data_IF_319450865096
#
_entry.id   IF_319450865096
#
_cell.length_a   1.000
_cell.length_b   1.000
_cell.length_c   1.000
_cell.angle_alpha   90.00
_cell.angle_beta   90.00
_cell.angle_gamma   90.00
#
_symmetry.space_group_name_H-M   'P 1'
#
loop_
_entity.id
_entity.type
_entity.pdbx_description
1 polymer ?
#
# COMPACT_ATOMS: atom_id res chain seq x y z
N UNK A 1 2.00 8.91 -27.91
CA UNK A 1 2.52 9.22 -26.23
C UNK A 1 3.34 9.46 -25.12
N UNK A 2 4.12 9.96 -24.39
CA UNK A 2 5.75 9.66 -23.85
C UNK A 2 5.59 8.82 -23.05
N UNK A 3 6.25 8.06 -22.68
CA UNK A 3 6.09 6.74 -21.53
C UNK A 3 6.08 7.12 -20.66
N UNK A 4 6.69 8.56 -20.02
CA UNK A 4 6.51 9.26 -18.80
C UNK A 4 4.82 9.29 -18.54
N UNK A 5 4.13 10.02 -19.85
CA UNK A 5 2.92 10.38 -19.87
C UNK A 5 2.33 8.85 -19.08
N UNK A 6 2.28 8.12 -19.54
CA UNK A 6 1.58 6.84 -19.14
C UNK A 6 1.85 6.21 -17.99
N UNK A 7 3.42 6.24 -17.47
CA UNK A 7 3.44 5.69 -16.46
C UNK A 7 2.59 6.70 -15.02
N UNK A 8 3.09 8.38 -15.70
CA UNK A 8 2.13 9.21 -14.43
C UNK A 8 0.38 9.04 -14.53
N UNK A 9 -0.02 8.38 -15.61
CA UNK A 9 -1.86 8.30 -15.84
C UNK A 9 -1.83 6.84 -14.81
N UNK A 10 -0.80 5.61 -14.81
CA UNK A 10 -1.29 4.76 -14.35
C UNK A 10 -0.70 4.39 -12.62
N UNK A 11 0.23 5.78 -12.46
CA UNK A 11 0.37 5.60 -10.89
C UNK A 11 -0.88 6.77 -10.54
N UNK A 12 -1.39 7.56 -11.06
CA UNK A 12 -2.65 8.18 -10.44
C UNK A 12 -4.32 7.22 -10.69
N UNK A 13 -4.18 6.21 -11.36
CA UNK A 13 -5.02 5.10 -11.13
C UNK A 13 -5.23 4.13 -10.38
N UNK A 14 -3.85 3.57 -10.37
CA UNK A 14 -3.79 2.83 -9.19
C UNK A 14 -3.97 3.81 -7.50
N UNK A 15 -3.26 4.95 -7.19
CA UNK A 15 -3.61 5.77 -6.03
C UNK A 15 -5.07 5.74 -5.87
N UNK A 16 -5.82 6.04 -6.98
CA UNK A 16 -7.35 6.14 -6.92
C UNK A 16 -7.98 5.01 -6.66
N UNK A 17 -7.42 3.51 -6.99
CA UNK A 17 -7.87 2.21 -6.65
C UNK A 17 -7.42 1.90 -5.44
N UNK A 18 -6.16 2.77 -5.21
CA UNK A 18 -5.33 2.16 -3.35
C UNK A 18 -6.41 2.90 -2.56
N UNK A 19 -7.05 4.52 -3.36
CA UNK A 19 -7.55 5.39 -1.49
C UNK A 19 -9.51 4.59 -1.73
N UNK A 20 -9.75 4.57 -3.18
CA UNK A 20 -10.77 3.99 -2.46
C UNK A 20 -11.28 2.57 -1.75
N UNK A 21 -10.00 1.55 -2.06
CA UNK A 21 -9.88 0.48 -1.07
C UNK A 21 -10.10 0.64 0.25
N UNK A 22 -9.68 1.67 0.79
CA UNK A 22 -9.30 2.42 2.25
C UNK A 22 -10.71 2.63 2.63
N UNK A 23 -11.38 3.42 1.83
CA UNK A 23 -12.67 3.78 1.94
C UNK A 23 -13.96 2.66 2.48
N UNK A 24 -13.76 1.75 1.21
CA UNK A 24 -14.53 0.60 1.40
C UNK A 24 -14.44 -0.66 2.39
N UNK A 25 -12.99 -0.43 2.92
CA UNK A 25 -12.92 -1.31 4.19
C UNK A 25 -12.42 -0.93 5.08
N UNK A 26 -12.96 0.75 5.14
CA UNK A 26 -13.26 1.36 6.74
C UNK A 26 -14.76 0.93 6.32
N UNK A 27 -15.52 1.06 5.27
CA UNK A 27 -17.57 0.71 5.72
C UNK A 27 -17.86 -0.30 6.15
N UNK A 28 -16.73 -1.78 5.70
CA UNK A 28 -16.99 -3.39 5.88
C UNK A 28 -16.82 -3.58 7.15
N UNK A 29 -15.51 -2.83 7.99
CA UNK A 29 -15.30 -2.94 9.10
C UNK A 29 -16.08 -2.26 10.06
N UNK A 30 -16.28 -1.06 9.88
CA UNK A 30 -17.80 -0.44 10.75
C UNK A 30 -18.62 -0.94 11.09
N UNK A 31 -19.38 -0.82 9.67
CA UNK A 31 -20.55 -1.08 9.44
C UNK A 31 -21.43 -2.98 9.48
N UNK A 32 -20.22 -3.70 8.56
CA UNK A 32 -20.36 -4.91 8.60
C UNK A 32 -20.00 -5.98 9.59
N UNK A 33 -19.34 -5.24 10.05
CA UNK A 33 -18.75 -6.34 11.53
C UNK A 33 -17.75 -7.28 11.40
N UNK A 34 -17.07 -7.06 9.36
CA UNK A 34 -16.33 -7.98 9.07
C UNK A 34 -14.75 -7.16 9.94
N UNK A 35 -13.81 -8.82 10.03
CA UNK A 35 -12.71 -8.49 10.58
C UNK A 35 -11.76 -8.09 9.54
N UNK A 36 -10.36 -7.58 10.14
CA UNK A 36 -9.03 -7.19 9.35
C UNK A 36 -8.39 -8.54 8.79
N UNK A 37 -8.82 -9.60 9.11
CA UNK A 37 -8.77 -11.12 8.68
C UNK A 37 -9.11 -11.38 7.46
N UNK A 38 -10.64 -11.14 7.38
CA UNK A 38 -11.41 -11.43 6.55
C UNK A 38 -11.21 -10.98 4.98
N UNK A 39 -10.97 -9.38 5.53
CA UNK A 39 -10.99 -8.60 4.35
C UNK A 39 -10.06 -8.91 3.26
N UNK A 40 -8.56 -9.28 4.24
CA UNK A 40 -7.60 -9.71 3.71
C UNK A 40 -7.73 -10.75 2.92
N UNK A 41 -8.26 -12.03 3.76
CA UNK A 41 -8.37 -13.31 2.54
C UNK A 41 -9.42 -13.24 1.74
N UNK A 42 -10.65 -13.01 1.85
CA UNK A 42 -11.12 -12.55 0.39
C UNK A 42 -10.53 -11.98 -0.41
N UNK A 43 -9.79 -10.51 -0.06
CA UNK A 43 -9.14 -10.18 -1.42
C UNK A 43 -8.09 -10.64 -1.98
N UNK A 44 -7.18 -11.30 -1.05
CA UNK A 44 -6.18 -12.03 -1.88
C UNK A 44 -6.49 -13.22 -1.94
N UNK A 45 -7.43 -14.26 -1.87
CA UNK A 45 -7.84 -14.93 -2.66
C UNK A 45 -8.58 -14.60 -4.09
N UNK A 46 -9.29 -13.34 -3.87
CA UNK A 46 -9.98 -12.73 -5.07
C UNK A 46 -8.99 -12.59 -5.98
N UNK A 47 -7.85 -11.91 -5.44
CA UNK A 47 -6.98 -11.00 -6.40
C UNK A 47 -5.89 -12.09 -7.11
N UNK A 48 -5.77 -13.19 -6.31
CA UNK A 48 -4.24 -14.01 -6.64
C UNK A 48 -5.08 -15.23 -7.44
N UNK A 49 -6.19 -15.52 -7.86
CA UNK A 49 -6.91 -15.95 -8.52
C UNK A 49 -7.08 -15.41 -9.54
N UNK A 50 -7.64 -14.04 -9.67
CA UNK A 50 -7.75 -13.19 -10.91
C UNK A 50 -5.95 -13.13 -11.52
N UNK A 51 -4.81 -12.97 -10.98
CA UNK A 51 -3.50 -13.01 -11.50
C UNK A 51 -3.37 -14.27 -11.97
N UNK A 52 -3.33 -15.24 -11.30
CA UNK A 52 -2.67 -16.99 -11.79
C UNK A 52 -3.77 -16.87 -13.28
N UNK A 53 -5.44 -16.78 -13.06
CA UNK A 53 -5.94 -16.70 -14.05
C UNK A 53 -5.46 -15.98 -15.49
N UNK A 54 -5.05 -14.49 -15.22
CA UNK A 54 -4.46 -13.64 -16.57
C UNK A 54 -3.14 -14.04 -16.56
N UNK A 55 -2.28 -14.98 -16.15
CA UNK A 55 -1.00 -15.37 -16.29
C UNK A 55 -1.20 -17.06 -17.08
N UNK A 56 -2.13 -17.66 -16.29
CA UNK A 56 -1.78 -19.17 -17.16
C UNK A 56 -2.65 -19.03 -18.86
N UNK A 57 -3.98 -17.84 -19.03
CA UNK A 57 -4.44 -17.98 -20.19
C UNK A 57 -4.00 -16.64 -21.01
N UNK A 58 -3.38 -15.53 -20.61
CA UNK A 58 -3.27 -14.46 -21.68
C UNK A 58 -1.58 -14.34 -21.62
N UNK A 59 -0.91 -14.78 -20.46
CA UNK A 59 0.71 -14.51 -20.93
C UNK A 59 1.55 -15.71 -20.81
N UNK A 60 0.74 -16.70 -20.30
CA UNK A 60 1.59 -18.14 -20.78
C UNK A 60 3.24 -17.97 -20.56
N UNK A 61 3.28 -17.24 -19.96
CA UNK A 61 5.18 -17.05 -18.83
C UNK A 61 5.84 -18.17 -18.13
N UNK A 62 4.89 -19.15 -17.79
CA UNK A 62 5.27 -19.97 -16.97
C UNK A 62 5.28 -19.78 -15.53
N UNK A 63 4.11 -19.16 -14.79
CA UNK A 63 4.17 -18.49 -13.56
C UNK A 63 4.89 -19.71 -12.34
N UNK A 64 4.42 -21.08 -12.87
CA UNK A 64 5.32 -21.87 -12.19
C UNK A 64 6.86 -22.30 -11.99
N UNK A 65 7.51 -20.66 -12.55
CA UNK A 65 8.78 -21.27 -12.70
C UNK A 65 9.93 -20.92 -11.38
N UNK A 66 8.31 -20.03 -11.05
CA UNK A 66 9.11 -19.56 -9.50
C UNK A 66 9.36 -20.67 -8.31
N UNK A 67 8.34 -21.96 -9.13
CA UNK A 67 8.77 -22.63 -7.91
C UNK A 67 10.09 -23.89 -8.15
N UNK A 68 11.01 -23.52 -9.12
CA UNK A 68 12.04 -23.88 -9.72
C UNK A 68 13.16 -23.93 -8.98
N UNK A 69 13.45 -22.89 -8.27
CA UNK A 69 14.59 -22.69 -7.44
C UNK A 69 14.01 -22.33 -5.91
N UNK A 70 15.15 -22.86 -4.78
CA UNK A 70 14.53 -22.99 -3.49
C UNK A 70 14.40 -21.43 -3.16
N UNK A 71 15.45 -21.06 -3.45
CA UNK A 71 15.69 -19.38 -3.17
C UNK A 71 14.44 -18.36 -3.72
N UNK A 72 13.97 -18.88 -4.69
CA UNK A 72 12.61 -18.08 -5.32
C UNK A 72 11.65 -18.34 -4.08
N UNK A 73 11.10 -19.91 -3.68
CA UNK A 73 10.19 -20.10 -2.97
C UNK A 73 10.48 -19.53 -1.76
N UNK A 74 12.02 -19.36 -1.03
CA UNK A 74 12.02 -18.62 0.24
C UNK A 74 11.77 -17.27 -0.10
N UNK A 75 12.08 -16.31 -1.12
CA UNK A 75 11.77 -14.76 -0.94
C UNK A 75 10.69 -15.20 -1.33
N UNK A 76 9.64 -15.87 -1.81
CA UNK A 76 7.89 -15.59 -2.33
C UNK A 76 7.56 -15.64 -0.42
N UNK A 77 7.78 -16.45 0.19
CA UNK A 77 7.29 -16.74 1.35
C UNK A 77 7.61 -15.95 2.34
N UNK A 78 8.57 -14.90 2.09
CA UNK A 78 9.12 -14.02 2.95
C UNK A 78 8.43 -12.79 2.49
N UNK A 79 8.28 -12.68 0.98
CA UNK A 79 7.18 -11.65 0.55
C UNK A 79 5.90 -11.91 0.88
N UNK A 80 5.49 -12.98 0.90
CA UNK A 80 3.71 -12.99 0.80
C UNK A 80 3.82 -12.67 2.82
N UNK A 81 4.47 -13.16 3.53
CA UNK A 81 4.47 -12.98 4.79
C UNK A 81 4.66 -11.40 5.10
N UNK A 82 5.38 -10.55 4.43
CA UNK A 82 5.19 -9.02 4.65
C UNK A 82 4.70 -8.40 3.95
N UNK A 83 3.76 -8.87 3.14
CA UNK A 83 2.49 -8.03 2.43
C UNK A 83 1.23 -8.78 3.51
N UNK A 84 0.99 -9.52 4.08
CA UNK A 84 0.15 -9.95 4.98
C UNK A 84 0.00 -8.75 6.61
N UNK A 85 1.56 -9.18 7.12
CA UNK A 85 1.83 -8.30 8.05
C UNK A 85 1.68 -6.87 7.45
N UNK A 86 1.61 -6.37 6.55
CA UNK A 86 1.81 -4.67 6.21
C UNK A 86 0.23 -4.52 6.28
N UNK A 87 -0.75 -5.45 5.27
CA UNK A 87 -2.18 -5.33 5.65
C UNK A 87 -2.67 -5.42 6.75
N UNK A 88 -2.45 -6.23 7.16
CA UNK A 88 -3.26 -6.96 8.35
C UNK A 88 -2.96 -5.66 9.22
N UNK A 89 -2.04 -4.83 9.54
CA UNK A 89 -1.38 -3.62 10.31
C UNK A 89 -2.53 -2.39 9.97
N UNK A 90 -2.44 -2.44 8.37
CA UNK A 90 -3.45 -1.09 7.85
C UNK A 90 -4.80 -1.08 7.97
N UNK A 91 -5.65 -2.36 7.89
CA UNK A 91 -6.69 -2.75 8.07
C UNK A 91 -6.92 -2.26 9.88
N UNK A 92 -5.87 -3.04 10.88
CA UNK A 92 -6.69 -2.82 12.12
C UNK A 92 -6.07 -1.42 12.12
N UNK A 93 -5.60 -0.65 11.71
CA UNK A 93 -5.27 1.28 11.87
C UNK A 93 -6.63 1.16 11.62
N UNK A 94 -7.57 0.92 10.43
CA UNK A 94 -8.40 1.56 9.99
C UNK A 94 -9.94 1.12 10.95
N UNK A 95 -9.75 -0.46 11.43
CA UNK A 95 -10.82 -0.28 12.62
C UNK A 95 -10.76 -0.02 13.96
N UNK A 96 -9.59 0.31 14.31
CA UNK A 96 -9.46 1.29 15.70
C UNK A 96 -9.43 2.93 15.94
N UNK A 97 -9.33 3.39 14.48
CA UNK A 97 -9.23 4.83 14.00
C UNK A 97 -9.80 5.10 12.74
N UNK A 98 -9.28 5.21 11.67
CA UNK A 98 -10.15 5.74 10.37
C UNK A 98 -9.46 5.61 9.47
N UNK A 99 -9.95 5.39 8.11
CA UNK A 99 -9.11 5.14 6.79
C UNK A 99 -8.37 6.30 6.35
N UNK A 100 -8.58 8.02 6.64
CA UNK A 100 -7.80 9.18 6.40
C UNK A 100 -6.37 9.02 7.69
N UNK A 101 -6.98 8.26 8.50
CA UNK A 101 -5.28 8.42 9.71
C UNK A 101 -4.49 7.40 9.04
N UNK A 102 -5.27 6.24 8.75
CA UNK A 102 -4.49 4.84 7.72
C UNK A 102 -3.84 5.29 7.11
N UNK A 103 -3.74 6.11 5.96
CA UNK A 103 -3.85 6.98 4.80
C UNK A 103 -2.64 8.08 5.47
N UNK A 104 -2.82 9.06 6.34
CA UNK A 104 -1.11 9.73 6.99
C UNK A 104 -0.32 9.00 7.20
N UNK A 105 -0.56 7.63 8.15
CA UNK A 105 0.73 6.87 8.42
C UNK A 105 1.34 6.59 7.39
N UNK A 106 0.69 5.68 6.41
CA UNK A 106 1.22 5.13 4.99
C UNK A 106 2.11 6.25 4.36
N UNK A 107 1.76 7.78 4.29
CA UNK A 107 2.44 8.93 3.70
C UNK A 107 3.94 8.61 4.29
N UNK A 108 4.22 8.37 5.34
CA UNK A 108 4.90 8.51 6.15
C UNK A 108 6.47 7.69 5.61
N UNK A 109 5.89 6.32 5.09
CA UNK A 109 6.66 5.54 4.51
C UNK A 109 7.95 5.67 3.87
N UNK A 110 7.49 6.43 3.36
CA UNK A 110 9.05 7.26 1.97
C UNK A 110 10.39 7.31 2.81
N UNK A 111 9.49 8.72 4.11
CA UNK A 111 10.43 8.56 5.23
C UNK A 111 11.32 7.70 5.82
N UNK A 112 10.50 6.76 5.88
CA UNK A 112 11.21 5.40 6.76
C UNK A 112 12.52 4.84 5.66
N UNK A 113 11.93 4.76 4.63
CA UNK A 113 12.83 4.06 3.76
C UNK A 113 14.21 5.32 3.81
N UNK A 114 13.77 6.60 3.61
CA UNK A 114 14.98 7.50 2.75
C UNK A 114 15.87 7.02 4.35
N UNK A 115 15.09 7.50 5.64
CA UNK A 115 15.85 6.86 6.93
C UNK A 115 16.95 5.57 6.87
N UNK A 116 15.99 4.64 6.30
CA UNK A 116 16.98 3.30 6.17
C UNK A 116 18.10 3.36 5.43
N UNK A 117 17.76 3.93 3.76
CA UNK A 117 19.04 4.10 3.15
C UNK A 117 19.96 4.94 3.71
N UNK A 118 19.88 5.93 4.42
CA UNK A 118 20.85 6.43 4.91
C UNK A 118 22.09 5.72 6.12
N UNK A 119 21.03 5.08 7.42
CA UNK A 119 21.49 4.88 8.25
C UNK A 119 22.42 3.31 7.37
N UNK A 120 21.69 2.12 6.96
CA UNK A 120 22.01 0.83 6.54
C UNK A 120 22.66 0.87 5.70
N UNK A 121 22.41 2.22 4.33
CA UNK A 121 23.30 1.59 2.95
C UNK A 121 24.58 2.75 2.81
N UNK A 122 24.63 3.61 3.94
CA UNK A 122 25.02 4.80 3.99
C UNK A 122 24.71 5.54 2.45
N UNK A 123 23.72 5.37 2.07
CA UNK A 123 23.36 6.06 0.57
C UNK A 123 23.25 7.89 1.19
N UNK A 124 24.11 9.14 0.17
CA UNK A 124 24.01 10.03 0.58
C UNK A 124 22.75 10.36 -0.03
N UNK A 125 21.48 11.12 0.57
CA UNK A 125 20.11 11.55 0.05
C UNK A 125 20.32 12.85 -0.55
N UNK A 126 19.72 12.74 -2.07
CA UNK A 126 19.46 14.74 -2.65
C UNK A 126 19.06 15.41 -1.69
N UNK A 127 19.20 16.67 -1.30
CA UNK A 127 18.30 17.43 -1.01
C UNK A 127 17.06 17.78 -1.60
N UNK A 128 16.55 17.57 -3.05
CA UNK A 128 15.75 16.98 -3.66
C UNK A 128 14.67 16.13 -3.03
N UNK A 129 15.32 14.95 -2.98
CA UNK A 129 14.23 13.84 -2.77
C UNK A 129 13.79 14.01 -1.48
N UNK A 130 14.47 14.28 -0.21
CA UNK A 130 13.61 14.89 1.40
C UNK A 130 12.91 16.20 1.15
N UNK A 131 13.01 16.69 0.76
CA UNK A 131 12.06 18.00 -0.04
C UNK A 131 10.81 17.31 -0.46
N UNK A 132 11.23 16.27 -1.95
CA UNK A 132 9.85 15.72 -2.14
C UNK A 132 9.25 14.69 -1.27
N UNK A 133 9.85 14.17 -0.21
CA UNK A 133 9.38 13.21 0.93
C UNK A 133 8.77 14.35 1.96
N UNK A 134 8.88 15.08 2.21
CA UNK A 134 7.93 16.33 3.33
C UNK A 134 6.88 17.16 2.37
N UNK A 135 7.11 17.57 1.21
CA UNK A 135 5.83 18.20 0.63
C UNK A 135 4.81 16.92 0.50
N UNK A 136 5.28 15.55 0.03
CA UNK A 136 4.17 14.52 -0.09
C UNK A 136 3.53 14.15 1.01
N UNK A 137 4.27 14.07 2.45
CA UNK A 137 3.87 13.71 3.47
C UNK A 137 2.72 14.98 3.88
N UNK A 138 3.28 16.37 4.07
CA UNK A 138 2.42 17.55 4.17
C UNK A 138 1.18 17.98 3.28
N UNK A 139 1.40 17.11 2.05
CA UNK A 139 0.18 17.44 1.28
C UNK A 139 -0.84 16.34 1.79
N UNK A 140 -0.32 15.19 1.93
CA UNK A 140 -1.84 14.15 2.48
C UNK A 140 -2.35 14.69 3.51
N UNK A 141 -1.59 15.18 4.55
CA UNK A 141 -1.90 15.89 6.23
C UNK A 141 -2.85 16.88 5.90
N UNK A 142 -2.68 17.67 5.07
CA UNK A 142 -3.78 19.08 4.39
C UNK A 142 -4.68 17.88 3.67
N UNK A 143 -4.92 17.25 2.89
CA UNK A 143 -6.22 16.83 2.32
C UNK A 143 -6.75 15.87 3.47
N UNK A 144 -6.39 15.10 4.38
CA UNK A 144 -6.54 14.62 5.32
C UNK A 144 -7.53 15.55 6.30
N UNK A 145 -6.82 16.24 6.81
CA UNK A 145 -7.17 17.55 7.63
C UNK A 145 -8.43 18.73 7.43
N UNK A 146 -8.86 18.58 5.73
CA UNK A 146 -9.61 19.64 5.07
C UNK A 146 -9.03 20.52 4.97
N UNK A 147 -7.43 21.10 5.45
CA UNK A 147 -7.22 22.91 5.68
C UNK A 147 -7.61 22.87 7.29
N UNK A 148 -7.83 22.51 8.26
CA UNK A 148 -8.55 22.93 9.75
C UNK A 148 -7.55 21.12 10.44
N UNK A 149 -6.72 21.72 10.98
CA UNK A 149 -6.28 21.15 12.30
C UNK A 149 -7.55 20.51 13.62
N UNK A 150 -8.30 21.61 13.62
CA UNK A 150 -9.30 21.13 14.86
C UNK A 150 -10.34 19.84 14.47
N UNK A 151 -10.54 19.71 13.06
CA UNK A 151 -11.17 18.24 12.53
C UNK A 151 -10.49 17.15 12.37
N UNK A 152 -9.15 17.29 12.81
CA UNK A 152 -8.55 15.71 13.27
C UNK A 152 -9.07 14.74 14.39
N UNK A 153 -9.92 14.29 14.09
CA UNK A 153 -10.84 13.30 14.71
C UNK A 153 -10.46 11.61 14.71
N UNK A 154 -9.51 11.37 15.45
CA UNK A 154 -8.58 10.10 15.84
C UNK A 154 -9.27 8.84 15.86
N UNK A 155 -10.99 9.09 17.01
CA UNK A 155 -11.78 8.18 17.17
C UNK A 155 -13.32 8.53 16.06
N UNK A 156 -12.87 7.47 15.25
CA UNK A 156 -14.62 7.23 14.18
C UNK A 156 -15.11 6.98 15.18
#
# INVERSE_FOLDING_TARGET
MNNTLKGMTMAGLAAVFWGSMGVAGQYLLQNCHFTPMDLISIRMLLAGSIFVGIEFFLLKKGALKVFETKQNIIDLIIYTLTIIGTQLTFFVCIQYANAPFAAVLTATVPLWIMIFMVVFQHKRLTVKEVFCGLVAVAGVVLVVTGGSFKNFNVSG
#
